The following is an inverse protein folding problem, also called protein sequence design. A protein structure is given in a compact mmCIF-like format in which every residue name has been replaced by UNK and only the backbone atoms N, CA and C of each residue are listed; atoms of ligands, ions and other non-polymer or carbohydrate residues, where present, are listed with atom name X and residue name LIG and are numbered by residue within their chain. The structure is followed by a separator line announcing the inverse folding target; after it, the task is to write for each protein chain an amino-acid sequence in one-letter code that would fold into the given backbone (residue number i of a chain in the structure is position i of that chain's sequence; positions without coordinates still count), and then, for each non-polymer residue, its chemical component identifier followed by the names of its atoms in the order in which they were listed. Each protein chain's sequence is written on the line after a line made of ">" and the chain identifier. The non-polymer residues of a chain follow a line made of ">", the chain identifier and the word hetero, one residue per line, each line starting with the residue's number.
data_IF_339302939081
#
_entry.id   IF_339302939081
#
_cell.length_a   1.000
_cell.length_b   1.000
_cell.length_c   1.000
_cell.angle_alpha   90.00
_cell.angle_beta   90.00
_cell.angle_gamma   90.00
#
_symmetry.space_group_name_H-M   'P 1'
#
loop_
_entity.id
_entity.type
_entity.pdbx_description
1 polymer ?
#
# COMPACT_ATOMS: atom_id res chain seq x y z
N UNK A 1 -4.50 25.17 30.94
CA UNK A 1 -6.17 24.97 30.30
C UNK A 1 -6.77 22.95 30.30
N UNK A 2 -7.81 23.03 30.92
CA UNK A 2 -8.28 21.42 30.96
C UNK A 2 -9.27 21.23 30.36
N UNK A 3 -8.74 20.42 29.54
CA UNK A 3 -10.21 19.90 28.10
C UNK A 3 -10.72 19.03 28.81
N UNK A 4 -12.15 18.92 28.50
CA UNK A 4 -12.72 18.26 30.12
C UNK A 4 -12.93 16.78 28.50
N UNK A 5 -13.45 15.92 29.49
CA UNK A 5 -13.53 14.62 29.36
C UNK A 5 -14.43 14.69 27.48
N UNK A 6 -15.50 15.04 27.88
CA UNK A 6 -16.24 14.68 26.39
C UNK A 6 -15.60 15.83 24.71
N UNK A 7 -14.27 16.14 24.96
CA UNK A 7 -13.73 16.61 23.83
C UNK A 7 -12.74 15.37 23.88
N UNK A 8 -12.01 14.98 24.67
CA UNK A 8 -11.27 13.62 24.18
C UNK A 8 -12.00 12.56 23.40
N UNK A 9 -13.18 12.15 23.73
CA UNK A 9 -13.90 11.14 22.75
C UNK A 9 -14.48 11.45 21.41
N UNK A 10 -13.55 12.85 20.68
CA UNK A 10 -14.37 12.90 19.28
C UNK A 10 -13.00 13.38 18.75
N UNK A 11 -11.44 13.44 19.53
CA UNK A 11 -10.35 13.74 19.10
C UNK A 11 -9.57 12.72 19.01
N UNK A 12 -9.67 11.40 19.41
CA UNK A 12 -9.35 10.35 19.15
C UNK A 12 -9.22 9.35 17.98
N UNK A 13 -8.50 10.15 17.03
CA UNK A 13 -8.43 9.13 15.93
C UNK A 13 -8.28 8.04 16.21
N UNK A 14 -8.96 6.83 15.91
CA UNK A 14 -8.60 5.32 16.44
C UNK A 14 -6.75 4.90 15.76
N UNK A 15 -6.56 5.67 14.74
CA UNK A 15 -5.06 4.72 14.16
C UNK A 15 -3.94 5.15 15.51
N UNK A 16 -4.16 5.91 16.45
CA UNK A 16 -3.27 5.73 17.70
C UNK A 16 -3.78 5.75 19.13
N UNK A 17 -5.06 5.25 18.87
CA UNK A 17 -5.59 4.73 20.05
C UNK A 17 -5.63 3.35 20.82
N UNK A 18 -4.75 3.61 21.70
CA UNK A 18 -4.75 2.67 23.26
C UNK A 18 -5.30 1.42 22.95
N UNK A 19 -4.87 0.47 22.44
CA UNK A 19 -5.10 -0.75 22.77
C UNK A 19 -4.13 -0.93 24.20
N UNK A 20 -5.27 -0.92 25.03
CA UNK A 20 -5.23 -1.10 26.00
C UNK A 20 -5.28 -2.64 26.34
N UNK A 21 -4.06 -3.64 26.11
CA UNK A 21 -3.87 -4.84 26.65
C UNK A 21 -4.18 -5.08 28.11
N UNK A 22 -5.45 -5.40 28.14
CA UNK A 22 -5.89 -5.70 29.92
C UNK A 22 -4.26 -7.03 30.22
N UNK A 23 -3.61 -6.25 31.10
CA UNK A 23 -2.61 -6.69 31.80
C UNK A 23 -1.66 -5.85 31.32
N UNK A 24 -1.44 -4.90 31.03
CA UNK A 24 0.14 -4.35 30.56
C UNK A 24 0.08 -2.73 30.78
N UNK A 25 0.02 -2.48 32.37
CA UNK A 25 -0.12 -0.88 32.56
C UNK A 25 1.03 -0.16 32.43
N UNK A 26 1.65 -0.28 31.11
CA UNK A 26 2.51 0.61 30.30
C UNK A 26 2.86 1.03 29.17
N UNK A 27 3.27 2.81 29.32
CA UNK A 27 3.21 3.76 28.26
C UNK A 27 5.01 3.09 27.32
N UNK A 28 4.61 3.61 26.29
CA UNK A 28 5.83 3.22 24.86
C UNK A 28 7.00 3.50 25.99
N UNK A 29 7.51 2.60 26.65
CA UNK A 29 9.01 2.40 26.58
C UNK A 29 9.41 1.68 25.45
N UNK A 30 10.02 2.54 24.11
CA UNK A 30 10.86 1.48 23.06
C UNK A 30 12.04 0.90 23.96
N UNK A 31 12.06 0.10 24.21
CA UNK A 31 13.75 -0.87 24.53
C UNK A 31 14.25 -1.22 23.56
N UNK A 32 15.36 -1.32 23.80
CA UNK A 32 16.19 -0.90 22.48
C UNK A 32 15.85 -1.82 21.24
N UNK A 33 16.01 -1.44 19.94
CA UNK A 33 15.60 -2.44 18.99
C UNK A 33 16.19 -3.24 18.62
N UNK A 34 17.25 -3.60 19.04
CA UNK A 34 18.53 -4.39 18.86
C UNK A 34 18.14 -5.83 19.50
N UNK A 35 17.27 -5.73 20.96
CA UNK A 35 16.91 -7.01 21.36
C UNK A 35 15.38 -7.69 20.93
N UNK A 36 14.52 -7.11 19.93
CA UNK A 36 13.54 -7.94 19.77
C UNK A 36 13.19 -8.58 18.25
N UNK A 37 14.28 -8.01 17.68
CA UNK A 37 14.16 -8.16 16.05
C UNK A 37 14.96 -9.76 15.98
N UNK A 38 14.44 -10.85 16.31
CA UNK A 38 14.84 -11.89 15.88
C UNK A 38 13.95 -12.48 14.40
N UNK A 39 14.71 -11.84 13.80
CA UNK A 39 14.04 -12.09 11.69
C UNK A 39 14.35 -13.77 11.52
N UNK A 40 13.04 -13.78 11.34
CA UNK A 40 12.86 -15.26 10.92
C UNK A 40 13.13 -14.79 9.60
N UNK A 41 14.28 -15.73 8.49
CA UNK A 41 14.44 -15.74 7.58
C UNK A 41 13.34 -16.12 6.96
N UNK A 42 12.85 -15.60 5.47
CA UNK A 42 11.71 -15.33 4.62
C UNK A 42 11.97 -17.46 4.05
N UNK A 43 10.30 -17.95 3.81
CA UNK A 43 10.28 -18.62 3.74
C UNK A 43 11.30 -19.65 2.08
N UNK A 44 11.77 -20.29 2.11
CA UNK A 44 12.94 -20.35 0.91
C UNK A 44 11.88 -21.16 -0.47
N UNK A 45 10.71 -20.91 -0.49
CA UNK A 45 9.76 -20.64 -1.56
C UNK A 45 8.83 -19.98 -1.69
N UNK A 46 8.73 -19.06 -1.13
CA UNK A 46 7.37 -18.14 -1.03
C UNK A 46 7.00 -17.78 -2.43
N UNK A 47 5.72 -17.83 -2.76
CA UNK A 47 4.73 -17.76 -3.97
C UNK A 47 4.50 -16.40 -3.13
N UNK A 48 4.52 -15.60 -2.38
CA UNK A 48 3.91 -14.56 -2.37
C UNK A 48 5.17 -13.25 -1.32
N UNK A 49 4.72 -12.19 -1.58
CA UNK A 49 5.62 -11.22 -1.57
C UNK A 49 4.69 -10.39 -0.78
N UNK A 50 5.01 -9.98 0.93
CA UNK A 50 4.62 -8.64 1.52
C UNK A 50 5.07 -7.52 1.01
N UNK A 51 5.04 -6.51 0.61
CA UNK A 51 5.78 -5.13 0.77
C UNK A 51 5.53 -3.91 1.47
N UNK A 52 4.30 -4.53 2.03
CA UNK A 52 4.30 -2.99 3.01
C UNK A 52 2.61 -3.63 3.95
N UNK A 53 1.75 -2.73 4.65
CA UNK A 53 0.73 -2.82 5.28
C UNK A 53 0.15 -1.12 5.85
N UNK A 54 -1.25 -1.23 6.19
CA UNK A 54 -2.02 -0.28 6.74
C UNK A 54 -2.74 -0.53 8.05
N UNK A 55 -2.30 -0.06 8.86
CA UNK A 55 -3.31 0.27 10.33
C UNK A 55 -3.30 -1.88 10.59
N UNK A 56 -2.04 -2.48 10.14
CA UNK A 56 -1.56 -3.71 10.48
C UNK A 56 -2.98 -4.62 10.13
N UNK A 57 -4.52 -4.09 9.14
CA UNK A 57 -5.19 -5.07 8.64
C UNK A 57 -4.69 -4.99 6.98
N UNK A 58 -4.62 -4.34 6.65
CA UNK A 58 -4.19 -4.32 5.05
C UNK A 58 -2.90 -4.84 4.67
N UNK A 59 -2.81 -5.19 3.85
CA UNK A 59 -1.32 -5.71 3.45
C UNK A 59 -1.15 -5.73 2.12
N UNK A 60 -0.24 -5.49 1.45
CA UNK A 60 0.40 -5.08 0.09
C UNK A 60 1.11 -6.67 -0.14
N UNK A 61 0.03 -7.40 -0.83
CA UNK A 61 0.66 -8.98 -1.51
C UNK A 61 0.78 -9.00 -2.65
N UNK A 62 1.71 -9.64 -3.33
CA UNK A 62 2.19 -9.74 -4.89
C UNK A 62 2.44 -11.44 -4.93
N UNK A 63 1.88 -12.30 -5.93
CA UNK A 63 2.14 -13.51 -6.31
C UNK A 63 3.38 -13.67 -6.96
N UNK A 64 4.33 -13.54 -6.45
CA UNK A 64 5.75 -14.15 -7.39
C UNK A 64 5.55 -14.73 -8.56
N UNK A 65 5.42 -15.75 -8.09
CA UNK A 65 5.27 -16.71 -9.75
C UNK A 65 4.43 -16.41 -10.42
N UNK A 66 3.71 -15.37 -10.48
CA UNK A 66 2.59 -14.71 -11.66
C UNK A 66 3.48 -14.02 -12.08
N UNK A 67 4.58 -13.68 -11.78
CA UNK A 67 5.66 -12.50 -12.70
C UNK A 67 5.44 -12.80 -14.35
N UNK A 68 5.43 -11.82 -15.16
CA UNK A 68 4.74 -10.19 -14.90
C UNK A 68 3.74 -10.42 -14.95
N UNK A 69 3.49 -9.55 -13.74
CA UNK A 69 1.95 -8.88 -13.62
C UNK A 69 1.65 -7.41 -13.72
N UNK A 70 0.56 -7.41 -14.20
CA UNK A 70 -0.19 -5.58 -13.92
C UNK A 70 -0.44 -5.61 -12.36
N UNK A 71 -0.06 -3.97 -12.51
CA UNK A 71 -0.26 -3.78 -10.92
C UNK A 71 -1.94 -3.30 -10.85
N UNK A 72 -2.37 -4.48 -10.65
CA UNK A 72 -4.16 -4.47 -10.21
C UNK A 72 -4.29 -3.80 -8.28
N UNK A 73 -3.30 -3.53 -8.08
CA UNK A 73 -3.59 -3.21 -6.61
C UNK A 73 -4.49 -4.04 -5.99
N UNK A 74 -4.53 -5.61 -5.46
CA UNK A 74 -5.15 -6.56 -5.16
C UNK A 74 -4.43 -6.80 -3.68
N UNK A 75 -5.16 -6.68 -2.37
CA UNK A 75 -4.44 -6.31 -0.95
C UNK A 75 -5.46 -7.53 -0.22
N UNK A 76 -4.13 -7.65 0.72
CA UNK A 76 -4.72 -8.99 1.84
C UNK A 76 -5.46 -7.94 2.74
N UNK A 77 -6.51 -8.37 3.52
CA UNK A 77 -7.17 -8.06 4.74
C UNK A 77 -7.51 -8.97 5.66
N UNK A 78 -6.94 -9.11 6.60
CA UNK A 78 -7.02 -9.54 7.83
C UNK A 78 -7.41 -9.00 9.21
N UNK A 79 -8.18 -9.98 10.02
CA UNK A 79 -8.68 -9.00 11.10
C UNK A 79 -7.84 -8.61 12.31
N UNK A 80 -8.99 -7.33 12.85
CA UNK A 80 -8.08 -6.24 13.59
C UNK A 80 -7.46 -7.22 14.73
N UNK A 81 -6.21 -6.83 15.75
CA UNK A 81 -5.31 -7.47 16.17
C UNK A 81 -6.24 -8.23 17.66
N UNK A 82 -7.41 -7.08 17.62
CA UNK A 82 -8.24 -7.64 19.19
C UNK A 82 -8.72 -8.85 18.80
N UNK A 83 -9.43 -9.47 17.54
CA UNK A 83 -9.74 -10.92 17.21
C UNK A 83 -8.71 -11.99 17.16
N UNK A 84 -7.21 -11.55 17.43
CA UNK A 84 -6.28 -12.85 17.12
C UNK A 84 -5.66 -13.49 18.29
N UNK A 85 -6.16 -14.68 18.70
CA UNK A 85 -5.52 -15.07 19.64
C UNK A 85 -4.32 -14.62 20.44
N UNK A 86 -4.78 -14.76 21.43
CA UNK A 86 -3.97 -13.74 22.42
C UNK A 86 -1.85 -14.50 22.60
N UNK A 87 -1.99 -15.69 22.41
CA UNK A 87 -1.02 -16.55 22.46
C UNK A 87 0.29 -15.91 21.09
N UNK A 88 -0.31 -15.26 19.86
CA UNK A 88 0.16 -14.87 18.47
C UNK A 88 0.30 -13.49 19.05
N UNK A 89 -0.28 -12.55 19.74
CA UNK A 89 0.20 -11.05 19.74
C UNK A 89 1.60 -10.82 20.05
N UNK A 90 2.50 -11.32 20.82
CA UNK A 90 3.69 -11.27 21.19
C UNK A 90 4.95 -11.83 19.35
N UNK A 91 4.32 -13.70 19.43
CA UNK A 91 5.15 -13.97 18.09
C UNK A 91 5.21 -13.28 17.11
N UNK A 92 3.92 -12.69 16.46
CA UNK A 92 2.90 -12.15 15.75
C UNK A 92 3.64 -10.56 15.41
N UNK A 93 3.94 -9.93 16.56
CA UNK A 93 4.54 -8.56 16.55
C UNK A 93 2.80 -7.73 16.43
N UNK A 94 2.02 -7.89 17.07
CA UNK A 94 1.12 -7.60 16.62
C UNK A 94 0.95 -5.92 17.10
N UNK A 95 1.06 -5.96 17.81
CA UNK A 95 1.38 -4.26 17.98
C UNK A 95 2.27 -3.20 17.37
N UNK A 96 2.99 -3.84 17.07
CA UNK A 96 4.07 -3.18 15.87
C UNK A 96 3.16 -2.85 14.76
N UNK A 97 2.48 -4.14 13.92
CA UNK A 97 1.95 -4.18 12.84
C UNK A 97 1.04 -3.23 12.96
N UNK A 98 0.55 -2.31 13.72
CA UNK A 98 -0.45 -1.42 13.65
C UNK A 98 0.20 0.08 12.61
N UNK A 99 1.39 0.28 13.22
CA UNK A 99 1.91 1.54 13.15
C UNK A 99 2.83 1.41 11.94
N UNK A 100 3.68 0.21 11.60
CA UNK A 100 4.58 -0.55 10.53
C UNK A 100 3.45 0.02 9.17
N UNK A 101 4.19 0.75 8.42
CA UNK A 101 3.79 0.82 6.82
C UNK A 101 4.13 0.28 5.95
N UNK A 102 5.82 0.45 5.97
CA UNK A 102 6.97 0.55 5.07
C UNK A 102 7.82 -1.28 4.95
N UNK A 103 8.89 -0.96 4.55
CA UNK A 103 9.89 -2.47 4.35
C UNK A 103 9.85 -2.67 5.42
N UNK A 104 9.98 -2.09 6.85
CA UNK A 104 10.39 -3.01 8.33
C UNK A 104 9.25 -4.12 8.20
N UNK A 105 8.13 -3.88 7.82
CA UNK A 105 7.24 -4.88 8.04
C UNK A 105 7.38 -6.42 7.90
N UNK A 106 8.39 -6.47 6.52
CA UNK A 106 9.28 -7.44 6.60
C UNK A 106 9.75 -8.58 7.80
N UNK A 107 9.81 -7.74 8.79
CA UNK A 107 10.79 -8.30 10.21
C UNK A 107 10.10 -9.01 11.12
N UNK A 108 8.32 -8.44 10.52
CA UNK A 108 7.50 -8.98 11.55
C UNK A 108 7.15 -10.14 11.91
N UNK A 109 6.67 -11.45 12.49
CA UNK A 109 6.09 -12.03 12.46
C UNK A 109 4.91 -12.37 11.71
N UNK A 110 4.06 -11.54 11.33
CA UNK A 110 2.99 -11.56 11.26
C UNK A 110 2.78 -11.77 9.67
N UNK A 111 3.80 -11.52 9.18
CA UNK A 111 4.47 -11.11 7.50
C UNK A 111 4.82 -12.70 7.40
N UNK A 112 5.91 -13.55 7.75
CA UNK A 112 6.21 -14.58 7.27
C UNK A 112 5.00 -15.60 7.80
N UNK A 113 4.56 -15.51 8.84
CA UNK A 113 2.84 -16.33 9.34
C UNK A 113 1.17 -16.09 8.25
N UNK A 114 1.67 -14.73 7.48
CA UNK A 114 0.83 -14.35 6.43
C UNK A 114 1.33 -15.08 4.78
N UNK A 115 2.44 -15.12 4.78
CA UNK A 115 3.19 -15.14 3.13
C UNK A 115 2.93 -17.33 3.56
N UNK A 116 3.30 -17.50 4.52
CA UNK A 116 3.00 -19.29 5.19
C UNK A 116 1.81 -19.51 4.78
N UNK A 117 0.60 -18.85 5.20
CA UNK A 117 -1.00 -19.44 4.88
C UNK A 117 -1.44 -18.82 3.77
N UNK A 118 -0.43 -17.86 2.71
CA UNK A 118 -1.35 -17.58 1.64
C UNK A 118 -0.42 -18.88 1.01
N UNK A 119 0.91 -19.29 1.01
CA UNK A 119 1.19 -20.26 0.21
C UNK A 119 0.75 -21.78 0.34
N UNK A 120 0.13 -22.15 1.12
CA UNK A 120 -0.61 -23.33 1.51
C UNK A 120 -2.26 -23.11 1.38
N UNK A 121 -3.05 -22.54 1.31
CA UNK A 121 -3.98 -21.55 0.60
C UNK A 121 -4.05 -21.63 -0.95
N UNK A 122 -3.15 -21.31 -1.84
CA UNK A 122 -2.56 -20.95 -3.10
C UNK A 122 -2.48 -22.25 -3.58
N UNK A 123 -2.06 -23.24 -3.41
CA UNK A 123 -1.34 -24.39 -3.14
C UNK A 123 -2.44 -25.44 -3.22
N UNK A 124 -3.39 -25.32 -1.86
CA UNK A 124 -4.96 -26.13 -1.91
C UNK A 124 -5.91 -26.04 -3.19
N UNK A 125 -5.62 -24.78 -3.48
CA UNK A 125 -6.95 -25.07 -4.64
C UNK A 125 -6.22 -24.54 -6.03
N UNK A 126 -6.41 -25.68 -7.20
CA UNK A 126 -5.39 -25.74 -8.44
C UNK A 126 -6.22 -24.42 -9.57
N UNK A 127 -7.85 -23.83 -9.04
CA UNK A 127 -7.76 -22.65 -9.43
C UNK A 127 -7.34 -21.17 -9.15
N UNK A 128 -6.93 -21.17 -8.04
CA UNK A 128 -6.75 -20.10 -7.04
C UNK A 128 -6.17 -18.98 -8.22
N UNK A 129 -5.11 -19.18 -9.25
CA UNK A 129 -4.26 -18.83 -10.23
C UNK A 129 -4.96 -17.69 -11.30
N UNK A 130 -6.16 -19.08 -11.88
CA UNK A 130 -7.20 -18.23 -12.43
C UNK A 130 -7.77 -17.39 -12.54
N UNK A 131 -8.29 -17.65 -10.95
CA UNK A 131 -9.76 -16.98 -10.21
C UNK A 131 -8.73 -15.39 -10.42
N UNK A 132 -7.52 -15.18 -9.57
CA UNK A 132 -6.79 -14.32 -9.50
C UNK A 132 -6.74 -13.38 -10.59
N UNK A 133 -6.15 -14.05 -11.63
CA UNK A 133 -6.21 -13.32 -12.70
C UNK A 133 -7.31 -12.92 -13.51
N UNK A 134 -8.48 -12.72 -12.93
CA UNK A 134 -9.71 -12.60 -13.07
C UNK A 134 -10.56 -11.44 -12.09
N UNK A 135 -9.72 -11.38 -11.26
CA UNK A 135 -10.27 -10.29 -10.06
C UNK A 135 -9.90 -8.93 -10.32
N UNK A 136 -11.09 -8.06 -10.50
CA UNK A 136 -11.34 -6.81 -10.96
C UNK A 136 -9.97 -5.89 -9.95
N UNK A 137 -9.47 -5.01 -10.72
CA UNK A 137 -8.49 -4.03 -10.20
C UNK A 137 -9.21 -2.92 -8.91
N UNK A 138 -8.59 -3.69 -8.11
CA UNK A 138 -8.18 -3.02 -6.06
C UNK A 138 -9.60 -4.07 -5.60
N UNK A 139 -9.50 -5.43 -5.62
CA UNK A 139 -10.15 -6.41 -5.12
C UNK A 139 -9.01 -6.78 -3.85
N UNK A 140 -10.37 -7.13 -2.65
CA UNK A 140 -8.99 -7.95 -1.65
C UNK A 140 -8.85 -9.04 -2.02
N UNK A 141 -7.93 -9.98 -1.27
CA UNK A 141 -8.00 -11.54 -0.29
C UNK A 141 -8.29 -10.80 0.95
N UNK A 142 -9.35 -11.75 1.44
CA UNK A 142 -9.69 -11.59 2.85
C UNK A 142 -9.64 -13.03 3.53
N UNK A 143 -8.89 -12.59 4.94
CA UNK A 143 -9.03 -13.85 5.98
C UNK A 143 -9.84 -13.22 7.12
N UNK A 144 -10.65 -14.16 7.57
CA UNK A 144 -11.61 -14.41 8.28
C UNK A 144 -11.22 -14.49 9.85
N UNK A 145 -10.01 -15.32 10.33
CA UNK A 145 -9.77 -15.66 11.09
C UNK A 145 -7.85 -15.57 11.47
N UNK A 146 -6.80 -15.00 11.82
CA UNK A 146 -5.54 -15.55 12.36
C UNK A 146 -5.70 -16.73 13.02
N UNK A 147 -4.77 -17.59 12.89
CA UNK A 147 -4.88 -18.95 13.53
C UNK A 147 -3.48 -19.36 13.57
N UNK A 148 -3.06 -20.24 14.63
CA UNK A 148 -1.79 -20.34 15.60
C UNK A 148 -1.01 -21.50 14.17
N UNK A 149 -1.78 -21.66 13.56
CA UNK A 149 -0.84 -22.78 12.63
C UNK A 149 -1.47 -21.77 11.23
N UNK A 150 -0.50 -21.67 10.49
CA UNK A 150 -0.73 -20.63 9.41
C UNK A 150 -1.23 -22.05 8.07
N UNK A 151 -1.13 -23.00 8.13
CA UNK A 151 -1.85 -23.79 7.43
C UNK A 151 -3.12 -24.16 7.37
N UNK A 152 -4.04 -24.23 8.89
CA UNK A 152 -5.45 -23.88 8.51
C UNK A 152 -5.95 -22.85 8.61
N UNK A 153 -5.42 -21.61 8.09
CA UNK A 153 -6.14 -20.36 7.16
C UNK A 153 -6.80 -20.61 6.11
N UNK A 154 -7.66 -19.87 6.11
CA UNK A 154 -8.41 -19.95 4.75
C UNK A 154 -8.51 -18.61 4.56
N UNK A 155 -8.51 -18.19 2.88
CA UNK A 155 -8.86 -16.99 2.41
C UNK A 155 -9.81 -16.75 0.93
N UNK A 156 -10.30 -16.24 0.81
CA UNK A 156 -11.68 -15.83 0.15
C UNK A 156 -11.69 -14.26 -0.41
N UNK A 157 -11.82 -14.66 -2.09
CA UNK A 157 -11.67 -13.44 -3.00
C UNK A 157 -13.15 -12.37 -2.62
N UNK A 158 -12.55 -11.55 -2.66
CA UNK A 158 -13.95 -10.03 -2.04
C UNK A 158 -13.20 -8.91 -3.93
N UNK A 159 -13.95 -9.00 -4.66
CA UNK A 159 -14.20 -8.15 -5.93
C UNK A 159 -14.65 -6.87 -5.55
N UNK A 160 -13.70 -6.46 -6.59
CA UNK A 160 -14.44 -4.61 -6.48
C UNK A 160 -15.00 -4.06 -7.53
N UNK A 161 -16.40 -4.67 -7.37
CA UNK A 161 -17.62 -4.99 -8.05
C UNK A 161 -18.54 -3.22 -8.36
N UNK A 162 -18.05 -2.47 -7.55
CA UNK A 162 -18.43 -0.90 -7.71
C UNK A 162 -17.36 -0.26 -8.23
N UNK A 163 -16.63 -0.56 -8.92
CA UNK A 163 -15.42 0.41 -9.58
C UNK A 163 -15.86 0.37 -11.23
N UNK A 164 -16.69 -0.24 -11.71
CA UNK A 164 -17.06 -0.04 -12.98
C UNK A 164 -18.06 1.32 -13.14
N UNK A 165 -18.86 1.32 -12.31
CA UNK A 165 -19.95 2.29 -12.26
C UNK A 165 -19.47 4.09 -12.14
N UNK A 166 -17.42 3.96 -11.38
CA UNK A 166 -16.94 4.76 -10.83
C UNK A 166 -16.58 5.81 -12.43
N UNK A 167 -15.60 4.55 -12.25
CA UNK A 167 -14.76 5.29 -13.61
C UNK A 167 -15.27 6.01 -14.91
N UNK A 168 -14.37 6.58 -15.23
CA UNK A 168 -14.70 7.52 -16.27
C UNK A 168 -13.47 7.48 -17.39
N UNK A 169 -13.92 7.54 -18.60
CA UNK A 169 -13.23 7.52 -20.20
C UNK A 169 -11.83 8.51 -20.08
N UNK A 170 -11.23 8.50 -20.76
CA UNK A 170 -9.91 9.43 -20.76
C UNK A 170 -10.68 10.91 -21.41
N UNK A 171 -11.69 10.49 -22.57
CA UNK A 171 -12.07 11.76 -23.39
C UNK A 171 -13.46 12.46 -22.40
N UNK A 172 -13.96 11.56 -21.27
CA UNK A 172 -15.06 12.39 -20.14
C UNK A 172 -14.26 12.79 -19.53
N UNK A 173 -12.76 12.47 -19.24
CA UNK A 173 -11.79 13.60 -18.08
C UNK A 173 -11.82 14.25 -18.97
N UNK A 174 -11.42 14.81 -20.27
CA UNK A 174 -10.99 15.83 -21.20
C UNK A 174 -12.16 16.50 -21.35
N UNK A 175 -12.78 16.26 -21.87
CA UNK A 175 -14.44 17.16 -21.99
C UNK A 175 -14.79 18.18 -20.33
N UNK A 176 -14.89 16.78 -19.29
CA UNK A 176 -15.36 17.59 -17.86
C UNK A 176 -14.42 18.52 -17.08
N UNK A 177 -12.85 18.50 -17.66
CA UNK A 177 -12.00 19.51 -17.07
C UNK A 177 -11.73 20.57 -17.96
N UNK A 178 -11.81 20.91 -19.48
CA UNK A 178 -11.70 21.52 -20.34
C UNK A 178 -10.10 21.99 -20.86
N UNK A 179 -9.25 20.88 -20.60
CA UNK A 179 -8.14 20.58 -21.22
C UNK A 179 -8.32 20.28 -22.69
N UNK A 180 -7.60 21.12 -23.51
CA UNK A 180 -7.22 21.21 -25.02
C UNK A 180 -6.63 19.57 -25.19
N UNK A 181 -5.73 18.75 -24.17
CA UNK A 181 -5.06 17.54 -24.27
C UNK A 181 -4.49 16.95 -23.10
N UNK A 182 -4.84 15.97 -22.74
CA UNK A 182 -4.73 15.10 -21.71
C UNK A 182 -3.50 13.99 -22.34
N UNK A 183 -2.79 13.35 -21.58
CA UNK A 183 -1.59 12.29 -21.47
C UNK A 183 -2.49 11.29 -22.52
N UNK A 184 -1.45 10.95 -23.30
CA UNK A 184 -1.98 9.23 -23.80
C UNK A 184 -2.38 8.58 -22.83
N UNK A 185 -3.11 7.64 -23.54
CA UNK A 185 -3.37 6.27 -22.63
C UNK A 185 -2.67 5.32 -22.59
N UNK A 186 -2.78 3.98 -21.92
CA UNK A 186 -2.00 2.38 -21.73
C UNK A 186 -3.33 1.87 -21.31
N UNK A 187 -2.91 0.65 -21.40
CA UNK A 187 -3.84 -0.65 -20.89
C UNK A 187 -3.21 -1.13 -19.74
N UNK A 188 -3.95 -1.51 -18.10
CA UNK A 188 -3.45 -1.92 -17.09
C UNK A 188 -2.14 -3.18 -17.45
N UNK A 189 -2.22 -3.99 -18.96
CA UNK A 189 -1.29 -5.19 -18.65
C UNK A 189 -0.36 -4.99 -19.31
N UNK A 190 -0.13 -3.39 -19.59
CA UNK A 190 1.22 -3.10 -20.21
C UNK A 190 2.24 -2.61 -18.79
N UNK A 191 1.82 -1.84 -18.18
CA UNK A 191 2.77 -1.79 -16.88
C UNK A 191 3.04 -3.06 -16.13
N UNK A 192 4.11 -3.56 -15.63
CA UNK A 192 4.12 -4.64 -14.84
C UNK A 192 4.73 -4.42 -13.59
N UNK A 193 3.69 -4.61 -12.39
CA UNK A 193 4.58 -3.93 -11.29
C UNK A 193 5.78 -5.17 -10.53
N UNK A 194 6.70 -4.34 -10.54
CA UNK A 194 7.97 -4.67 -9.65
C UNK A 194 7.63 -4.74 -7.70
N UNK A 195 7.28 -3.73 -7.45
CA UNK A 195 7.17 -3.85 -6.18
C UNK A 195 5.63 -3.04 -5.53
N UNK A 196 5.17 -2.92 -4.58
CA UNK A 196 4.04 -1.89 -4.01
C UNK A 196 5.49 -0.79 -3.39
N UNK A 197 5.37 0.63 -3.26
CA UNK A 197 5.61 1.63 -2.44
C UNK A 197 4.63 1.80 -1.74
N UNK A 198 3.35 1.53 -1.42
CA UNK A 198 2.17 2.09 -0.74
C UNK A 198 1.19 1.15 -1.36
N UNK A 199 -0.20 1.24 -0.48
CA UNK A 199 -1.25 0.63 -1.10
C UNK A 199 -1.26 1.11 -2.25
N UNK A 200 -2.04 2.58 -2.91
CA UNK A 200 -2.27 2.87 -4.04
C UNK A 200 -0.66 3.11 -4.48
N UNK A 201 -0.10 2.73 -4.74
CA UNK A 201 1.59 3.22 -5.32
C UNK A 201 2.07 1.84 -5.37
N UNK A 202 2.53 1.68 -7.07
CA UNK A 202 3.66 0.71 -7.26
C UNK A 202 4.65 1.31 -8.35
N UNK A 203 6.15 0.49 -7.69
CA UNK A 203 7.21 1.13 -9.11
C UNK A 203 6.78 -0.33 -10.09
N UNK A 204 6.66 0.36 -11.09
CA UNK A 204 6.48 -0.49 -12.45
C UNK A 204 7.09 -0.69 -13.20
N UNK A 205 7.59 -1.34 -14.34
CA UNK A 205 7.87 -1.41 -16.04
C UNK A 205 7.20 -0.96 -17.02
N UNK A 206 7.20 -0.38 -18.10
CA UNK A 206 6.53 -0.64 -19.34
C UNK A 206 6.81 -1.79 -19.89
N UNK A 207 6.03 -3.09 -20.54
CA UNK A 207 6.82 -3.65 -21.25
C UNK A 207 7.13 -3.50 -22.64
N UNK A 208 8.35 -3.84 -22.17
CA UNK A 208 9.97 -3.71 -23.50
C UNK A 208 10.56 -2.82 -23.32
N UNK A 209 10.69 -1.82 -22.31
CA UNK A 209 11.46 -0.99 -21.94
C UNK A 209 12.23 -1.82 -20.59
N UNK A 210 13.00 -1.06 -20.17
CA UNK A 210 13.76 -0.96 -18.45
C UNK A 210 13.43 0.14 -18.06
N UNK A 211 12.73 1.65 -18.32
CA UNK A 211 12.23 2.16 -17.76
C UNK A 211 11.61 2.20 -16.64
N UNK A 212 11.89 2.82 -15.20
CA UNK A 212 11.02 2.66 -14.30
C UNK A 212 9.62 3.98 -14.19
N UNK A 213 8.58 3.52 -13.89
CA UNK A 213 7.73 4.74 -13.28
C UNK A 213 7.00 4.31 -12.13
N UNK A 214 6.28 5.43 -11.57
CA UNK A 214 5.74 5.12 -10.13
C UNK A 214 4.13 5.15 -10.90
N UNK A 215 3.47 4.44 -10.84
CA UNK A 215 2.09 3.69 -11.28
C UNK A 215 1.50 4.57 -10.12
N UNK A 216 0.66 4.82 -10.09
CA UNK A 216 -0.49 5.38 -8.98
C UNK A 216 -2.21 5.27 -9.28
N UNK A 217 -2.84 4.24 -8.80
CA UNK A 217 -3.95 3.82 -9.19
C UNK A 217 -5.14 3.88 -7.77
N UNK A 218 -6.33 3.86 -8.00
CA UNK A 218 -6.78 3.75 -6.42
C UNK A 218 -8.19 3.36 -7.10
N UNK A 219 -8.91 2.63 -6.05
CA UNK A 219 -10.16 1.85 -6.06
C UNK A 219 -11.39 2.85 -5.88
N UNK A 220 -11.09 4.36 -5.69
CA UNK A 220 -11.52 5.58 -5.55
C UNK A 220 -11.43 6.55 -6.48
N UNK A 221 -12.15 6.42 -7.58
CA UNK A 221 -11.66 7.68 -8.47
C UNK A 221 -11.77 8.92 -8.20
N UNK A 222 -12.47 9.87 -7.33
CA UNK A 222 -12.50 10.71 -7.08
C UNK A 222 -10.87 11.42 -6.44
N UNK A 223 -10.06 10.35 -5.64
CA UNK A 223 -8.65 11.66 -5.41
C UNK A 223 -7.90 11.30 -6.25
N UNK A 224 -8.16 10.23 -7.17
CA UNK A 224 -7.51 10.03 -8.58
C UNK A 224 -7.66 11.09 -9.75
N UNK A 225 -9.06 11.55 -9.87
CA UNK A 225 -9.26 12.62 -11.26
C UNK A 225 -8.73 13.54 -10.32
N UNK A 226 -9.22 13.99 -8.69
CA UNK A 226 -8.46 15.24 -8.55
C UNK A 226 -6.73 15.36 -8.60
N UNK A 227 -6.42 14.55 -8.15
CA UNK A 227 -4.81 14.56 -8.49
C UNK A 227 -4.26 14.67 -9.75
N UNK A 228 -4.68 13.58 -10.66
CA UNK A 228 -4.55 13.98 -12.29
C UNK A 228 -4.77 15.61 -12.58
N UNK A 229 -5.94 15.88 -12.30
CA UNK A 229 -6.57 17.55 -13.10
C UNK A 229 -5.50 18.40 -12.07
N UNK A 230 -5.11 18.17 -10.75
CA UNK A 230 -4.30 18.92 -10.34
C UNK A 230 -3.14 19.19 -11.06
N UNK A 231 -2.31 18.25 -11.11
CA UNK A 231 -1.06 18.18 -11.90
C UNK A 231 -0.90 18.40 -13.74
N UNK A 232 -1.98 18.82 -14.17
CA UNK A 232 -2.59 18.87 -15.44
C UNK A 232 -2.53 20.09 -15.17
N UNK A 233 -2.90 21.04 -14.14
CA UNK A 233 -3.14 22.27 -13.81
C UNK A 233 -1.88 23.36 -13.52
N UNK A 234 -1.20 22.33 -12.69
CA UNK A 234 0.17 23.34 -11.79
C UNK A 234 0.53 24.03 -13.47
N UNK A 235 1.75 24.72 -12.82
CA UNK A 235 2.61 25.37 -14.03
C UNK A 235 4.36 23.99 -14.06
N UNK A 236 4.57 23.85 -14.76
CA UNK A 236 6.20 23.55 -14.85
C UNK A 236 6.88 24.39 -13.49
N UNK A 237 7.48 23.02 -12.43
CA UNK A 237 8.55 23.41 -11.53
C UNK A 237 9.43 22.94 -11.28
N UNK A 238 10.88 22.75 -11.28
CA UNK A 238 11.86 21.80 -10.82
C UNK A 238 11.96 21.05 -9.56
N UNK A 239 11.06 21.75 -8.31
CA UNK A 239 10.50 21.32 -7.14
C UNK A 239 9.47 20.46 -7.29
N UNK A 240 8.54 20.26 -7.99
CA UNK A 240 7.30 19.85 -8.34
C UNK A 240 7.02 18.82 -9.20
N UNK A 241 6.64 17.49 -8.77
CA UNK A 241 6.36 16.50 -9.38
C UNK A 241 5.90 16.47 -10.89
N UNK A 242 6.78 15.59 -11.88
CA UNK A 242 5.75 16.26 -13.22
C UNK A 242 4.81 15.61 -13.65
N UNK A 243 4.36 16.29 -14.82
CA UNK A 243 2.97 15.92 -15.12
C UNK A 243 2.56 14.43 -15.58
N UNK A 244 1.74 13.67 -15.50
CA UNK A 244 1.17 12.59 -15.73
C UNK A 244 2.15 12.08 -16.79
N UNK A 245 2.95 10.98 -17.09
CA UNK A 245 3.57 10.85 -18.40
C UNK A 245 2.57 9.94 -19.41
N UNK A 246 1.85 9.13 -19.05
CA UNK A 246 0.42 8.32 -19.29
C UNK A 246 -0.56 8.34 -18.90
N UNK A 247 -1.82 7.98 -18.73
CA UNK A 247 -2.28 7.66 -18.17
C UNK A 247 -3.20 6.08 -18.33
N UNK A 248 -3.71 5.04 -17.04
CA UNK A 248 -3.41 3.90 -17.21
C UNK A 248 -5.09 3.66 -17.15
N UNK A 249 -5.19 2.94 -18.17
CA UNK A 249 -6.93 2.71 -18.46
C UNK A 249 -7.03 1.43 -18.63
N UNK A 250 -7.88 0.75 -17.83
CA UNK A 250 -8.48 -1.03 -17.61
C UNK A 250 -9.71 -1.33 -18.60
N UNK A 251 -9.70 -2.08 -19.06
CA UNK A 251 -10.98 -2.44 -20.32
C UNK A 251 -11.99 -3.71 -19.56
N UNK A 252 -13.20 -3.01 -18.99
CA UNK A 252 -14.17 -3.83 -17.99
C UNK A 252 -14.76 -4.68 -18.56
N UNK A 253 -14.99 -4.77 -19.76
CA UNK A 253 -16.10 -5.80 -20.88
C UNK A 253 -15.46 -5.36 -22.25
N UNK A 254 -15.61 -6.26 -23.34
CA UNK A 254 -14.99 -6.21 -24.31
C UNK A 254 -15.60 -4.66 -25.56
N UNK A 255 -16.94 -4.64 -25.21
CA UNK A 255 -17.64 -4.06 -25.72
C UNK A 255 -17.27 -2.35 -25.28
N UNK A 256 -17.08 -2.52 -24.01
CA UNK A 256 -16.85 -0.71 -22.67
C UNK A 256 -15.97 0.28 -23.67
N UNK A 257 -16.02 1.05 -23.58
CA UNK A 257 -14.53 2.20 -23.52
C UNK A 257 -13.97 2.15 -22.82
N UNK A 258 -12.64 2.18 -22.71
CA UNK A 258 -11.42 2.03 -21.49
C UNK A 258 -11.93 2.98 -20.66
N UNK A 259 -11.51 2.55 -19.24
CA UNK A 259 -11.56 3.54 -18.26
C UNK A 259 -10.37 3.75 -17.41
N UNK A 260 -9.88 4.95 -17.22
CA UNK A 260 -9.06 5.77 -16.24
C UNK A 260 -8.94 4.90 -14.97
N UNK A 261 -8.33 3.96 -14.59
CA UNK A 261 -7.90 3.60 -13.40
C UNK A 261 -6.59 4.18 -12.46
N UNK A 262 -5.78 4.97 -13.21
CA UNK A 262 -4.28 5.42 -12.79
C UNK A 262 -3.79 5.93 -13.73
N UNK A 263 -2.50 6.67 -13.48
CA UNK A 263 -1.69 7.34 -13.88
C UNK A 263 -0.29 7.21 -14.00
N UNK A 264 0.87 7.38 -14.77
CA UNK A 264 2.56 6.62 -14.53
C UNK A 264 3.05 8.44 -14.82
N UNK A 265 3.99 8.29 -13.27
CA UNK A 265 5.10 9.51 -13.06
C UNK A 265 6.22 8.65 -13.46
N UNK A 266 7.25 9.55 -13.56
CA UNK A 266 8.34 9.57 -13.71
C UNK A 266 9.05 9.04 -12.11
N UNK A 267 9.58 7.82 -12.24
CA UNK A 267 10.41 7.34 -10.77
C UNK A 267 11.35 8.55 -10.25
N UNK A 268 11.88 8.65 -9.28
CA UNK A 268 13.07 9.43 -8.42
C UNK A 268 13.27 8.34 -7.63
N UNK A 269 14.80 8.12 -7.82
CA UNK A 269 15.48 6.93 -6.52
C UNK A 269 15.38 7.71 -5.37
N UNK A 270 15.38 8.67 -4.86
CA UNK A 270 16.08 9.15 -3.54
C UNK A 270 14.66 9.27 -2.53
N UNK A 271 13.80 8.47 -3.04
CA UNK A 271 12.63 8.75 -2.17
C UNK A 271 12.06 9.60 -1.57
N UNK A 272 10.90 9.25 -0.20
CA UNK A 272 10.28 10.18 0.36
C UNK A 272 11.29 10.73 1.40
N UNK A 273 11.10 12.45 1.69
CA UNK A 273 12.07 12.69 2.97
C UNK A 273 12.08 12.02 4.02
N UNK A 274 10.91 11.76 4.52
CA UNK A 274 10.89 11.10 5.75
C UNK A 274 11.94 9.53 5.91
N UNK A 275 12.15 9.16 4.82
CA UNK A 275 13.11 8.11 4.96
C UNK A 275 14.05 8.31 4.97
N UNK A 276 14.71 9.57 4.23
CA UNK A 276 16.11 10.04 4.06
C UNK A 276 16.40 10.87 5.18
N UNK A 277 15.37 11.34 5.79
CA UNK A 277 15.91 12.34 7.30
C UNK A 277 16.43 11.71 8.28
N UNK A 278 15.70 10.51 8.64
CA UNK A 278 16.23 9.62 9.99
C UNK A 278 18.11 9.27 9.25
N UNK A 279 18.36 9.07 8.13
CA UNK A 279 19.61 8.75 7.62
C UNK A 279 20.51 9.56 7.75
N UNK A 280 20.22 10.67 6.99
CA UNK A 280 20.85 12.07 7.02
C UNK A 280 20.93 12.66 8.92
N UNK A 281 20.46 12.36 9.90
CA UNK A 281 20.36 12.40 11.37
C UNK A 281 21.61 11.83 11.94
N UNK A 282 21.62 10.83 11.50
CA UNK A 282 22.32 9.25 11.92
C UNK A 282 23.65 9.69 11.44
N UNK A 283 23.83 10.25 9.79
CA UNK A 283 24.78 10.18 9.43
C UNK A 283 25.67 11.97 9.86
N UNK A 284 24.60 12.41 10.70
CA UNK A 284 25.31 14.02 11.19
C UNK A 284 25.24 15.39 10.14
N UNK A 285 24.08 14.63 9.08
CA UNK A 285 24.24 16.21 7.79
C UNK A 285 22.86 16.66 8.04
N UNK A 286 22.10 16.86 8.61
CA UNK A 286 20.70 17.44 9.16
C UNK A 286 21.16 18.41 10.19
N UNK A 287 21.66 20.00 9.50
CA UNK A 287 22.25 21.14 10.88
C UNK A 287 20.30 21.59 10.71
N UNK A 288 20.07 21.85 11.87
CA UNK A 288 19.21 22.58 12.28
C UNK A 288 19.36 24.11 11.58
N UNK A 289 19.11 24.81 11.23
CA UNK A 289 19.04 26.28 10.80
C UNK A 289 18.85 26.94 12.52
N UNK A 290 20.05 26.85 13.17
CA UNK A 290 19.49 27.68 14.70
C UNK A 290 19.55 29.42 14.34
N UNK A 291 18.18 29.58 14.20
CA UNK A 291 18.12 31.06 14.01
C UNK A 291 19.47 32.09 15.07
N UNK A 292 19.99 32.33 14.97
CA UNK A 292 21.09 33.45 15.82
C UNK A 292 19.97 34.32 16.02
N UNK A 293 19.75 34.95 17.51
CA UNK A 293 19.29 35.60 18.06
C UNK A 293 19.49 37.09 16.76
N UNK A 294 18.47 38.15 16.75
CA UNK A 294 18.66 39.40 16.11
C UNK A 294 19.74 39.83 16.99
N UNK A 295 20.96 39.98 16.54
CA UNK A 295 22.28 41.66 16.82
C UNK A 295 21.24 42.50 16.42
N UNK A 296 20.96 43.01 17.50
CA UNK A 296 20.74 44.50 18.23
C UNK A 296 21.96 45.45 17.76
#
# INVERSE_FOLDING_TARGET
>A
MNISNNLRQHYVFPAAGFIAFPDIGDYLTYEDPAEQMKSTPPAPNANWRIDGAAFGVYYWVTPVSMHPLPPMNIHLKIPDQTAWPRELWVPLSARDSVHMSDERIKSLGITEHLTRALNAWWERDPEARETYKKLPFGSYISCSEIKVNPEDMDFYYLPNEDLDELLLTAKELQSMWGFDQIPDSVPIEQPHCERHIQASVGLVTLAGTQEQYVFKGRSRPNALYNEIKMLLSIDRHPNIIERPVKLVTIQLDATSEARVCGFLLPYHENGALQEALPQLRLQGELKLCAGGPPTS
#
